data_IF_720782090692
#
_entry.id   IF_720782090692
#
_cell.length_a   1.000
_cell.length_b   1.000
_cell.length_c   1.000
_cell.angle_alpha   90.00
_cell.angle_beta   90.00
_cell.angle_gamma   90.00
#
_symmetry.space_group_name_H-M   'P 1'
#
loop_
_entity.id
_entity.type
_entity.pdbx_description
1 polymer ?
#
# COMPACT_ATOMS: atom_id res chain seq x y z
N UNK A 1 14.20 -30.25 -21.93
CA UNK A 1 12.97 -30.91 -20.74
C UNK A 1 12.13 -29.83 -20.82
N UNK A 2 10.78 -30.10 -20.93
CA UNK A 2 9.36 -29.32 -20.68
C UNK A 2 8.92 -28.97 -18.97
N UNK A 3 8.92 -28.72 -18.32
CA UNK A 3 8.77 -28.41 -16.80
C UNK A 3 7.43 -28.54 -16.72
N UNK A 4 7.10 -29.49 -15.77
CA UNK A 4 5.89 -30.22 -15.52
C UNK A 4 5.10 -28.97 -14.70
N UNK A 5 6.15 -27.78 -13.94
CA UNK A 5 5.43 -27.18 -12.56
C UNK A 5 5.22 -25.52 -13.40
N UNK A 6 5.01 -25.31 -14.80
CA UNK A 6 5.09 -24.40 -15.44
C UNK A 6 3.26 -23.98 -15.24
N UNK A 7 2.43 -24.59 -15.11
CA UNK A 7 1.08 -24.46 -15.12
C UNK A 7 0.99 -24.01 -13.02
N UNK A 8 1.80 -24.82 -12.43
CA UNK A 8 1.24 -24.13 -10.60
C UNK A 8 1.35 -22.85 -10.71
N UNK A 9 2.79 -22.65 -11.43
CA UNK A 9 3.46 -21.26 -11.34
C UNK A 9 2.56 -20.33 -11.87
N UNK A 10 1.80 -20.21 -12.85
CA UNK A 10 0.84 -19.40 -13.89
C UNK A 10 -0.30 -19.29 -12.67
N UNK A 11 -1.22 -20.29 -12.41
CA UNK A 11 -2.01 -20.47 -11.37
C UNK A 11 -1.24 -19.60 -9.74
N UNK A 12 -0.38 -19.88 -9.14
CA UNK A 12 0.06 -19.44 -8.41
C UNK A 12 0.25 -17.72 -8.47
N UNK A 13 0.25 -17.23 -9.28
CA UNK A 13 0.33 -15.71 -9.54
C UNK A 13 -1.68 -15.20 -9.48
N UNK A 14 -2.45 -15.55 -9.80
CA UNK A 14 -3.40 -15.81 -9.91
C UNK A 14 -3.97 -15.84 -9.22
N UNK A 15 -3.82 -16.67 -7.96
CA UNK A 15 -3.89 -17.33 -6.78
C UNK A 15 -3.46 -16.38 -5.43
N UNK A 16 -2.22 -16.35 -5.77
CA UNK A 16 -1.79 -15.77 -4.87
C UNK A 16 -1.48 -14.18 -5.26
N UNK A 17 -0.81 -13.57 -6.17
CA UNK A 17 -1.07 -11.93 -6.20
C UNK A 17 -1.96 -11.42 -6.67
N UNK A 18 -3.03 -12.13 -7.52
CA UNK A 18 -4.23 -11.55 -7.48
C UNK A 18 -5.54 -11.45 -6.49
N UNK A 19 -6.11 -12.75 -6.03
CA UNK A 19 -6.51 -12.97 -4.94
C UNK A 19 -6.56 -12.69 -3.96
N UNK A 20 -5.04 -12.69 -3.23
CA UNK A 20 -4.70 -12.30 -1.83
C UNK A 20 -4.19 -10.75 -2.50
N UNK A 21 -3.69 -10.81 -3.15
CA UNK A 21 -3.53 -8.91 -2.70
C UNK A 21 -4.65 -8.20 -3.28
N UNK A 22 -5.60 -8.59 -3.57
CA UNK A 22 -7.05 -8.12 -3.54
C UNK A 22 -8.04 -8.14 -2.29
N UNK A 23 -7.55 -9.07 -1.65
CA UNK A 23 -8.09 -9.49 -0.27
C UNK A 23 -7.56 -8.63 0.31
N UNK A 24 -5.90 -8.40 0.34
CA UNK A 24 -5.24 -7.94 1.57
C UNK A 24 -5.63 -6.00 1.77
N UNK A 25 -5.64 -5.37 0.27
CA UNK A 25 -5.79 -4.14 -0.16
C UNK A 25 -7.96 -3.74 0.23
N UNK A 26 -8.11 -4.94 -0.16
CA UNK A 26 -9.64 -4.55 0.48
C UNK A 26 -9.96 -4.45 2.42
N UNK A 27 -9.58 -5.44 2.75
CA UNK A 27 -9.12 -5.95 4.16
C UNK A 27 -8.51 -4.17 4.63
N UNK A 28 -7.61 -3.91 4.34
CA UNK A 28 -7.19 -2.37 4.90
C UNK A 28 -8.04 -1.17 4.54
N UNK A 29 -8.65 -1.48 3.40
CA UNK A 29 -9.65 -0.46 2.64
C UNK A 29 -10.75 -0.27 3.75
N UNK A 30 -11.23 -1.32 3.93
CA UNK A 30 -12.29 -1.28 5.11
C UNK A 30 -12.06 -0.82 6.59
N UNK A 31 -10.63 -1.49 6.97
CA UNK A 31 -10.13 -1.39 8.45
C UNK A 31 -9.80 0.20 8.28
N UNK A 32 -9.54 0.98 7.53
CA UNK A 32 -9.29 2.19 7.75
C UNK A 32 -10.61 3.12 7.73
N UNK A 33 -11.54 2.99 6.44
CA UNK A 33 -12.76 3.41 6.56
C UNK A 33 -13.23 3.57 8.02
N UNK A 34 -13.72 2.04 8.79
CA UNK A 34 -14.17 2.16 9.55
C UNK A 34 -13.63 2.48 11.15
N UNK A 35 -12.32 2.28 11.17
CA UNK A 35 -11.43 3.05 12.24
C UNK A 35 -11.48 4.49 12.10
N UNK A 36 -11.53 5.17 10.86
CA UNK A 36 -11.80 6.09 10.55
C UNK A 36 -13.48 6.73 11.32
N UNK A 37 -14.40 6.06 11.12
CA UNK A 37 -15.43 6.26 11.09
C UNK A 37 -16.30 6.34 13.19
N UNK A 38 -15.28 5.29 13.60
CA UNK A 38 -15.14 5.12 15.18
C UNK A 38 -14.84 6.44 15.76
N UNK A 39 -13.74 6.80 15.57
CA UNK A 39 -12.93 8.08 16.20
C UNK A 39 -13.85 9.46 15.37
N UNK A 40 -14.69 9.30 14.36
CA UNK A 40 -15.95 10.57 13.79
C UNK A 40 -16.49 10.64 14.92
N UNK A 41 -16.91 9.61 15.19
CA UNK A 41 -18.41 9.22 16.01
C UNK A 41 -18.07 10.17 17.15
N UNK A 42 -17.13 10.05 18.22
CA UNK A 42 -16.38 10.73 19.46
C UNK A 42 -16.51 12.17 19.04
N UNK A 43 -16.98 12.96 17.70
CA UNK A 43 -16.61 13.83 17.73
C UNK A 43 -17.61 14.67 17.81
N UNK A 44 -18.26 15.89 19.01
CA UNK A 44 -19.36 16.59 18.85
C UNK A 44 -19.39 17.65 17.60
N UNK A 45 -20.45 17.46 16.95
CA UNK A 45 -20.58 18.54 15.64
C UNK A 45 -21.87 18.66 15.56
N UNK A 46 -22.14 19.73 14.97
CA UNK A 46 -23.64 20.04 14.75
C UNK A 46 -23.97 20.82 13.05
N UNK A 47 -24.04 19.92 12.03
CA UNK A 47 -24.02 19.67 10.99
C UNK A 47 -25.38 19.45 10.39
N UNK A 48 -25.20 19.84 8.93
CA UNK A 48 -26.67 19.08 8.59
C UNK A 48 -26.77 18.08 8.10
N UNK A 49 -26.34 16.88 8.71
CA UNK A 49 -25.76 15.36 8.32
C UNK A 49 -26.99 15.19 9.88
N UNK A 50 -26.84 15.52 10.61
CA UNK A 50 -27.60 15.08 12.32
C UNK A 50 -25.97 14.96 12.77
N UNK A 51 -25.36 15.11 13.08
CA UNK A 51 -24.20 15.11 13.80
C UNK A 51 -22.77 14.36 13.31
N UNK A 52 -23.15 13.67 11.99
CA UNK A 52 -23.23 12.07 11.40
C UNK A 52 -22.12 12.67 10.32
N UNK A 53 -21.31 13.88 10.38
CA UNK A 53 -20.53 14.55 9.03
C UNK A 53 -19.45 13.40 8.80
N UNK A 54 -18.71 13.57 10.06
CA UNK A 54 -16.97 12.93 10.57
C UNK A 54 -17.37 11.52 10.38
N UNK A 55 -18.17 11.37 10.70
CA UNK A 55 -18.52 9.20 10.20
C UNK A 55 -18.85 8.71 8.29
N UNK A 56 -19.72 10.06 8.31
CA UNK A 56 -19.88 9.91 6.65
C UNK A 56 -18.36 10.37 5.74
N UNK A 57 -17.94 10.99 6.11
CA UNK A 57 -16.65 12.01 5.27
C UNK A 57 -16.01 11.01 4.95
N UNK A 58 -15.04 10.01 5.88
CA UNK A 58 -14.35 8.72 5.04
C UNK A 58 -14.75 8.20 4.14
N UNK A 59 -16.13 7.58 3.94
CA UNK A 59 -16.75 6.42 2.64
C UNK A 59 -17.22 7.90 1.81
N UNK A 60 -17.55 8.91 1.38
CA UNK A 60 -17.45 9.84 0.85
C UNK A 60 -16.46 9.95 -0.23
N UNK A 61 -15.36 10.07 0.33
CA UNK A 61 -14.27 10.24 0.25
C UNK A 61 -13.48 9.23 -0.47
N UNK A 62 -13.87 8.15 0.21
CA UNK A 62 -13.32 7.13 -0.76
C UNK A 62 -14.09 6.38 -1.76
N UNK A 63 -15.35 6.48 -1.76
CA UNK A 63 -16.04 5.79 -2.56
C UNK A 63 -16.26 6.69 -3.82
N UNK A 64 -15.82 8.31 -3.49
CA UNK A 64 -15.86 9.27 -4.95
C UNK A 64 -14.20 8.37 -5.37
N UNK A 65 -13.32 8.73 -4.71
CA UNK A 65 -11.80 7.45 -5.16
C UNK A 65 -11.93 6.53 -5.85
N UNK A 66 -13.00 5.88 -5.34
CA UNK A 66 -13.40 4.51 -7.00
C UNK A 66 -13.65 5.34 -8.45
N UNK A 67 -14.32 6.17 -8.53
CA UNK A 67 -15.10 6.67 -9.30
C UNK A 67 -13.72 7.86 -10.29
N UNK A 68 -12.67 8.61 -9.15
CA UNK A 68 -11.84 9.29 -9.65
C UNK A 68 -10.54 8.44 -10.40
N UNK A 69 -10.50 7.27 -9.72
CA UNK A 69 -9.38 6.04 -10.35
C UNK A 69 -10.36 6.12 -11.77
N UNK A 70 -11.74 5.54 -11.75
CA UNK A 70 -12.28 4.85 -12.77
C UNK A 70 -11.18 5.98 -14.09
N UNK A 71 -12.15 7.21 -13.63
CA UNK A 71 -11.72 8.47 -14.80
C UNK A 71 -9.90 8.81 -14.73
N UNK A 72 -8.86 8.28 -14.01
CA UNK A 72 -8.09 7.93 -14.23
C UNK A 72 -7.22 7.08 -14.70
N UNK A 73 -8.15 5.87 -14.87
CA UNK A 73 -7.83 4.79 -16.13
C UNK A 73 -7.49 5.28 -17.58
N UNK A 74 -8.18 6.55 -17.83
CA UNK A 74 -8.19 7.08 -19.33
C UNK A 74 -7.01 8.08 -20.02
N UNK A 75 -6.12 8.00 -18.53
CA UNK A 75 -5.17 8.55 -18.94
C UNK A 75 -3.93 7.65 -19.12
N UNK A 76 -4.00 6.65 -18.66
CA UNK A 76 -3.24 5.75 -18.75
C UNK A 76 -3.33 5.22 -20.69
N UNK A 77 -2.28 5.71 -21.41
CA UNK A 77 -1.92 5.54 -22.55
C UNK A 77 -0.43 5.28 -22.91
N UNK A 78 -0.49 4.32 -24.07
CA UNK A 78 0.65 3.91 -24.47
C UNK A 78 0.79 4.60 -25.92
N UNK A 79 1.28 4.99 -26.23
CA UNK A 79 1.72 5.54 -28.00
C UNK A 79 2.24 4.68 -28.59
N UNK A 80 3.80 4.25 -28.79
CA UNK A 80 4.67 3.54 -29.40
C UNK A 80 5.12 2.02 -28.71
N UNK A 81 5.51 1.08 -28.74
CA UNK A 81 6.23 -0.27 -28.62
C UNK A 81 7.50 0.09 -27.48
N UNK A 82 8.42 1.54 -28.03
CA UNK A 82 9.23 2.27 -27.18
C UNK A 82 8.72 2.92 -25.76
N UNK A 83 7.35 3.34 -25.64
CA UNK A 83 7.08 4.07 -24.34
C UNK A 83 7.31 3.36 -23.22
N UNK A 84 7.03 4.45 -21.75
CA UNK A 84 7.71 3.48 -20.66
C UNK A 84 6.50 3.20 -20.45
N UNK A 85 5.99 1.98 -20.36
CA UNK A 85 4.64 1.85 -19.48
C UNK A 85 4.71 2.13 -17.99
N UNK A 86 5.54 1.94 -16.81
CA UNK A 86 5.65 2.76 -15.68
C UNK A 86 5.60 4.02 -15.82
N UNK A 87 5.92 4.70 -16.98
CA UNK A 87 5.22 6.58 -16.74
C UNK A 87 3.95 6.58 -17.37
N UNK A 88 3.46 5.68 -17.77
CA UNK A 88 1.37 5.74 -18.50
C UNK A 88 0.76 5.01 -17.09
N UNK A 89 1.58 4.44 -16.00
CA UNK A 89 1.15 3.87 -14.94
C UNK A 89 0.80 4.57 -14.09
N UNK A 90 1.89 5.52 -13.96
CA UNK A 90 2.46 6.54 -12.57
C UNK A 90 1.61 7.31 -13.36
N UNK A 91 1.05 8.32 -14.36
CA UNK A 91 0.31 9.03 -14.97
C UNK A 91 -1.17 8.86 -14.43
N UNK A 92 -2.09 7.19 -14.70
CA UNK A 92 -3.02 7.10 -14.14
C UNK A 92 -3.22 7.34 -12.61
N UNK A 93 -2.19 7.07 -11.58
CA UNK A 93 -1.97 7.18 -10.67
C UNK A 93 -2.14 8.55 -10.18
N UNK A 94 -0.84 9.91 -10.67
CA UNK A 94 -1.51 10.99 -10.18
C UNK A 94 -2.45 11.37 -10.62
N UNK A 95 -2.75 11.47 -12.08
CA UNK A 95 -4.24 12.16 -12.17
C UNK A 95 -5.38 11.67 -11.50
N UNK A 96 -4.89 10.04 -10.95
CA UNK A 96 -6.36 9.91 -9.48
C UNK A 96 -6.19 11.00 -8.33
N UNK A 97 -4.79 10.51 -7.86
CA UNK A 97 -4.25 11.49 -6.76
C UNK A 97 -4.97 12.81 -6.77
N UNK A 98 -4.48 13.61 -7.91
CA UNK A 98 -4.98 15.19 -8.02
C UNK A 98 -6.63 14.89 -7.92
N UNK A 99 -7.21 14.62 -8.43
CA UNK A 99 -9.24 14.35 -8.58
C UNK A 99 -9.53 14.61 -7.60
N UNK A 100 -8.58 13.62 -6.74
CA UNK A 100 -9.03 13.05 -5.44
C UNK A 100 -8.42 14.43 -4.74
N UNK A 101 -7.54 14.73 -4.30
CA UNK A 101 -6.94 16.17 -4.07
C UNK A 101 -8.34 17.48 -4.04
N UNK A 102 -8.49 17.64 -5.08
CA UNK A 102 -9.30 18.80 -5.51
C UNK A 102 -10.55 18.34 -5.23
N UNK A 103 -11.35 17.21 -5.57
CA UNK A 103 -12.78 16.84 -4.77
C UNK A 103 -12.62 17.15 -3.28
N UNK A 104 -11.56 16.44 -2.83
CA UNK A 104 -11.74 16.45 -1.17
C UNK A 104 -11.68 18.16 -0.61
N UNK A 105 -11.01 18.65 -1.05
CA UNK A 105 -11.38 20.62 -0.94
C UNK A 105 -13.01 20.49 -0.74
N UNK A 106 -13.78 20.55 -1.60
CA UNK A 106 -15.19 20.59 -1.79
C UNK A 106 -16.22 19.88 -1.23
N UNK A 107 -15.56 18.64 -0.73
CA UNK A 107 -16.81 17.39 -0.48
C UNK A 107 -16.10 18.03 1.34
N UNK A 108 -15.00 17.91 1.81
CA UNK A 108 -15.04 18.30 3.01
C UNK A 108 -15.76 20.21 3.52
N UNK A 109 -15.65 20.69 2.93
CA UNK A 109 -16.28 22.27 2.68
C UNK A 109 -17.30 21.91 2.90
N UNK A 110 -18.11 21.18 2.14
CA UNK A 110 -19.39 20.86 1.98
C UNK A 110 -20.08 20.06 3.25
N UNK A 111 -19.33 19.39 3.91
CA UNK A 111 -19.81 17.88 4.82
C UNK A 111 -19.55 18.35 6.33
N UNK A 112 -18.29 19.44 6.28
CA UNK A 112 -17.74 19.40 7.75
C UNK A 112 -18.36 21.16 8.19
N UNK A 113 -18.57 21.31 9.42
CA UNK A 113 -18.93 22.63 10.11
C UNK A 113 -17.42 23.41 10.23
N UNK A 114 -17.25 24.56 10.47
CA UNK A 114 -15.97 25.33 10.36
C UNK A 114 -15.13 24.99 12.07
N UNK A 115 -15.80 24.34 12.89
CA UNK A 115 -15.41 24.21 13.96
C UNK A 115 -16.05 22.53 14.68
N UNK A 116 -14.93 21.69 14.72
CA UNK A 116 -14.94 20.43 15.33
C UNK A 116 -13.94 20.19 16.64
N UNK A 117 -14.26 19.11 17.53
CA UNK A 117 -14.10 19.13 18.71
C UNK A 117 -13.78 17.57 18.96
N UNK A 118 -12.85 16.76 18.93
CA UNK A 118 -12.54 15.53 19.51
C UNK A 118 -11.30 15.29 20.86
N UNK A 119 -11.95 15.01 22.02
CA UNK A 119 -11.66 15.08 23.23
C UNK A 119 -10.76 16.76 24.00
N UNK A 120 -11.62 17.13 23.75
CA UNK A 120 -10.43 18.42 23.91
C UNK A 120 -9.81 19.16 22.89
N UNK A 121 -9.76 18.19 22.19
CA UNK A 121 -9.04 18.53 20.78
C UNK A 121 -9.91 19.94 19.73
N UNK A 122 -9.79 21.05 19.52
CA UNK A 122 -10.41 21.76 18.86
C UNK A 122 -9.26 21.68 17.48
N UNK A 123 -10.28 22.02 16.37
CA UNK A 123 -9.63 21.91 15.25
C UNK A 123 -10.88 22.15 13.72
N UNK A 124 -9.99 22.59 12.89
CA UNK A 124 -11.54 23.05 12.02
C UNK A 124 -11.64 22.61 10.63
N UNK A 125 -12.45 22.35 9.88
CA UNK A 125 -12.58 21.84 8.62
C UNK A 125 -11.28 21.69 7.52
N UNK A 126 -11.01 22.79 7.57
CA UNK A 126 -9.57 23.15 6.78
C UNK A 126 -8.46 22.62 6.81
N UNK A 127 -8.38 22.07 8.55
CA UNK A 127 -7.25 21.42 9.17
C UNK A 127 -7.15 19.99 8.62
N UNK A 128 -8.89 19.36 8.93
CA UNK A 128 -9.10 18.18 8.21
C UNK A 128 -8.94 17.81 6.82
N UNK A 129 -9.20 18.75 5.84
CA UNK A 129 -8.96 18.90 4.14
C UNK A 129 -6.92 18.54 4.25
N UNK A 130 -6.35 19.31 4.89
CA UNK A 130 -4.64 19.27 5.40
C UNK A 130 -4.54 17.68 5.70
N UNK A 131 -5.07 17.17 6.40
CA UNK A 131 -4.95 16.20 7.05
C UNK A 131 -4.87 14.59 5.85
N UNK A 132 -6.31 15.05 5.06
CA UNK A 132 -6.33 14.47 4.01
C UNK A 132 -5.03 14.54 2.80
N UNK A 133 -4.70 15.66 2.79
CA UNK A 133 -3.77 15.82 1.84
C UNK A 133 -2.54 15.34 1.93
N UNK A 134 -2.23 15.07 3.41
CA UNK A 134 -1.14 14.55 4.32
C UNK A 134 -0.76 12.91 3.73
N UNK A 135 -2.06 12.89 4.32
CA UNK A 135 -2.51 11.11 3.37
C UNK A 135 -1.90 10.74 2.15
N UNK A 136 -2.64 12.03 1.20
CA UNK A 136 -2.04 11.75 -0.22
C UNK A 136 -0.50 11.75 -1.12
N UNK A 137 -0.07 12.44 0.16
CA UNK A 137 1.59 13.00 -0.22
C UNK A 137 2.25 11.87 0.33
N UNK A 138 1.89 10.92 1.52
CA UNK A 138 2.49 10.38 1.75
C UNK A 138 2.43 8.76 1.25
N UNK A 139 1.41 8.45 0.62
CA UNK A 139 1.01 7.10 -0.22
C UNK A 139 1.97 7.89 -1.43
N UNK A 140 2.24 8.83 -1.94
CA UNK A 140 2.67 9.09 -3.50
C UNK A 140 4.40 8.99 -3.28
N UNK A 141 4.72 9.56 -1.98
CA UNK A 141 6.27 9.29 -1.55
C UNK A 141 6.66 8.01 -0.99
N UNK A 142 5.79 7.26 -0.54
CA UNK A 142 5.75 5.95 -0.54
C UNK A 142 5.81 5.18 -1.83
N UNK A 143 5.21 5.49 -2.56
CA UNK A 143 5.29 4.93 -4.14
C UNK A 143 6.70 5.18 -4.72
N UNK A 144 6.57 6.37 -5.07
CA UNK A 144 8.05 6.64 -5.26
C UNK A 144 9.49 6.56 -4.80
N UNK A 145 9.05 6.23 -4.05
CA UNK A 145 10.52 5.40 -3.19
C UNK A 145 10.49 3.99 -3.34
N UNK A 146 9.83 3.43 -3.25
CA UNK A 146 9.21 1.79 -3.53
C UNK A 146 9.96 1.78 -4.82
N UNK A 147 9.77 2.44 -5.85
CA UNK A 147 9.66 2.41 -7.27
C UNK A 147 11.48 2.57 -7.79
N UNK A 148 12.09 3.28 -6.60
CA UNK A 148 13.28 3.65 -6.68
C UNK A 148 14.39 2.33 -6.09
N UNK A 149 13.66 1.89 -5.33
CA UNK A 149 14.22 0.58 -4.67
C UNK A 149 14.47 -0.66 -5.03
N UNK A 150 13.08 -0.88 -6.34
CA UNK A 150 13.00 -1.90 -7.08
C UNK A 150 12.49 -1.77 -8.43
N UNK A 151 12.99 -0.64 -8.97
CA UNK A 151 12.61 -0.50 -10.47
C UNK A 151 14.15 -1.05 -11.25
N UNK A 152 14.26 -1.61 -12.01
CA UNK A 152 15.61 -1.58 -12.90
C UNK A 152 15.75 -0.09 -13.42
N UNK A 153 17.00 -0.34 -13.49
CA UNK A 153 18.38 0.82 -14.43
C UNK A 153 18.33 1.83 -12.88
N UNK A 154 17.77 1.85 -11.88
CA UNK A 154 18.20 2.35 -10.16
C UNK A 154 19.42 2.18 -10.13
N UNK A 155 19.82 3.45 -8.88
CA UNK A 155 20.84 2.71 -8.38
C UNK A 155 20.88 1.58 -7.15
N UNK A 156 20.09 1.58 -6.42
CA UNK A 156 19.87 0.05 -6.06
C UNK A 156 19.83 -1.22 -6.50
N UNK A 157 18.86 -1.28 -7.43
CA UNK A 157 19.02 -2.80 -8.32
C UNK A 157 20.09 -2.80 -8.90
N UNK A 158 21.22 -1.51 -9.40
CA UNK A 158 22.29 -1.96 -10.34
C UNK A 158 23.22 -2.43 -9.43
N UNK A 159 23.41 -1.87 -7.95
CA UNK A 159 24.41 -2.32 -7.25
C UNK A 159 24.12 -3.87 -6.88
N UNK A 160 23.13 -4.63 -6.88
CA UNK A 160 22.87 -5.78 -6.61
C UNK A 160 22.88 -6.57 -8.07
N UNK A 161 22.61 -6.22 -8.94
CA UNK A 161 23.26 -6.67 -10.13
C UNK A 161 24.48 -6.79 -10.60
N UNK A 162 25.65 -5.42 -9.83
CA UNK A 162 26.61 -5.80 -9.95
C UNK A 162 27.76 -7.05 -9.35
N UNK A 163 26.61 -7.15 -7.86
CA UNK A 163 27.38 -7.95 -7.18
C UNK A 163 26.54 -9.49 -7.20
N UNK A 164 25.73 -9.38 -7.83
CA UNK A 164 26.05 -11.08 -8.57
C UNK A 164 26.45 -11.29 -9.64
N UNK A 165 27.21 -10.93 -10.35
CA UNK A 165 28.71 -10.81 -10.62
C UNK A 165 29.70 -12.12 -10.19
N UNK A 166 29.62 -11.44 -8.51
CA UNK A 166 30.45 -12.77 -8.00
C UNK A 166 30.09 -13.84 -7.16
N UNK A 167 28.86 -13.96 -7.34
CA UNK A 167 28.33 -15.13 -6.90
C UNK A 167 27.12 -15.03 -6.07
N UNK A 168 26.26 -16.26 -5.62
CA UNK A 168 25.14 -16.33 -5.34
C UNK A 168 25.25 -15.81 -4.01
N UNK A 169 26.06 -15.99 -3.21
CA UNK A 169 26.48 -15.53 -1.39
C UNK A 169 26.36 -13.78 -1.73
N UNK A 170 27.11 -13.15 -2.36
CA UNK A 170 26.75 -11.61 -2.53
C UNK A 170 25.66 -11.22 -3.22
N UNK A 171 24.95 -12.17 -3.85
CA UNK A 171 23.55 -11.84 -4.34
C UNK A 171 22.72 -11.58 -3.51
N UNK A 172 22.57 -12.57 -2.37
CA UNK A 172 21.86 -12.49 -1.39
C UNK A 172 22.35 -11.40 -0.23
N UNK A 173 23.73 -11.01 -0.19
CA UNK A 173 24.09 -10.48 1.06
C UNK A 173 23.57 -8.66 0.89
N UNK A 174 24.00 -8.88 -0.57
CA UNK A 174 23.52 -7.73 -1.39
C UNK A 174 21.86 -7.39 -1.47
N UNK A 175 20.70 -7.99 -1.47
CA UNK A 175 19.51 -7.85 -1.73
C UNK A 175 18.83 -8.06 -0.06
N UNK A 176 19.18 -8.33 0.76
CA UNK A 176 19.22 -8.42 2.31
C UNK A 176 19.65 -6.87 2.92
N UNK A 177 21.04 -6.52 2.32
CA UNK A 177 21.18 -5.36 2.67
C UNK A 177 20.55 -4.15 2.28
N UNK A 178 20.38 -3.92 1.10
CA UNK A 178 19.29 -3.16 -0.05
C UNK A 178 18.11 -3.39 0.80
N UNK A 179 17.61 -4.46 1.21
CA UNK A 179 16.18 -4.55 1.71
C UNK A 179 16.30 -3.83 3.27
N UNK A 180 17.59 -3.76 3.96
CA UNK A 180 17.08 -2.97 5.17
C UNK A 180 17.03 -1.73 4.93
N UNK A 181 18.60 -1.17 4.22
CA UNK A 181 18.29 0.29 3.84
C UNK A 181 16.92 1.00 3.49
N UNK A 182 16.06 -0.16 2.50
CA UNK A 182 14.49 0.52 1.37
C UNK A 182 13.77 1.05 2.90
N UNK A 183 14.08 0.78 3.88
CA UNK A 183 12.96 0.65 5.27
C UNK A 183 13.24 2.23 5.69
N UNK A 184 14.45 2.80 5.53
CA UNK A 184 14.59 4.20 6.12
C UNK A 184 13.86 5.54 5.76
N UNK A 185 13.62 5.67 4.61
CA UNK A 185 13.02 6.88 4.07
C UNK A 185 10.88 6.46 4.64
N UNK A 186 10.89 5.18 4.26
CA UNK A 186 9.18 5.06 4.45
C UNK A 186 8.92 5.32 5.99
N UNK A 187 9.63 4.87 6.83
CA UNK A 187 10.07 5.26 7.94
C UNK A 187 9.53 6.63 8.36
N UNK A 188 10.40 7.30 8.01
CA UNK A 188 10.36 9.15 8.70
C UNK A 188 9.23 9.48 7.75
N UNK A 189 9.10 8.77 6.53
CA UNK A 189 7.97 9.39 5.88
C UNK A 189 6.22 8.92 6.60
N UNK A 190 6.66 7.67 7.41
CA UNK A 190 5.06 7.65 8.10
C UNK A 190 5.28 8.13 9.31
N UNK A 191 6.42 8.31 10.30
CA UNK A 191 6.62 9.03 11.22
C UNK A 191 6.31 10.87 11.17
N UNK A 192 6.68 10.93 9.89
CA UNK A 192 6.48 12.77 9.65
C UNK A 192 5.07 12.96 9.53
N UNK A 193 4.21 11.78 8.43
CA UNK A 193 2.81 11.93 8.19
C UNK A 193 1.88 11.80 9.48
N UNK A 194 2.20 10.98 10.79
CA UNK A 194 1.68 11.17 11.59
C UNK A 194 2.09 12.60 12.06
N UNK A 195 2.77 13.04 12.74
CA UNK A 195 3.11 14.02 13.47
C UNK A 195 2.33 15.02 12.57
N UNK A 196 2.72 14.93 11.43
CA UNK A 196 1.83 16.52 10.53
C UNK A 196 0.14 16.36 10.17
N UNK A 197 -0.45 14.89 10.21
CA UNK A 197 -1.63 14.88 10.12
C UNK A 197 -2.20 15.00 11.70
N UNK A 198 -1.88 14.33 12.96
CA UNK A 198 -1.96 14.96 14.15
C UNK A 198 -2.08 16.35 14.20
N UNK A 199 -1.29 17.17 13.98
CA UNK A 199 -1.05 18.24 14.23
C UNK A 199 -2.18 19.10 13.35
N UNK A 200 -3.10 18.91 12.34
CA UNK A 200 -4.18 19.45 12.07
C UNK A 200 -5.11 18.51 12.59
N UNK A 201 -5.51 17.86 12.86
CA UNK A 201 -6.66 17.22 13.45
C UNK A 201 -6.74 16.40 14.45
N UNK A 202 -5.63 16.25 15.28
CA UNK A 202 -5.38 15.12 15.98
C UNK A 202 -5.51 13.68 15.39
N UNK A 203 -5.86 12.54 16.15
CA UNK A 203 -5.73 11.50 15.90
C UNK A 203 -6.93 10.90 15.20
N UNK A 204 -8.02 12.04 14.89
CA UNK A 204 -8.99 11.65 13.57
C UNK A 204 -8.08 11.90 12.59
N UNK A 205 -7.34 13.54 12.77
CA UNK A 205 -6.45 13.42 11.56
C UNK A 205 -5.57 12.28 10.91
N UNK A 206 -5.01 11.91 12.10
CA UNK A 206 -4.19 10.76 11.84
C UNK A 206 -4.98 9.49 10.87
N UNK A 207 -6.50 9.44 11.08
CA UNK A 207 -7.31 8.15 10.31
C UNK A 207 -7.36 8.87 9.37
N UNK A 208 -7.90 10.31 8.74
CA UNK A 208 -8.69 10.66 7.91
C UNK A 208 -7.32 10.65 6.92
N UNK A 209 -6.06 11.01 7.28
CA UNK A 209 -4.95 10.77 6.60
C UNK A 209 -4.91 9.57 5.82
N UNK A 210 -5.24 8.12 6.68
CA UNK A 210 -5.09 7.20 6.08
C UNK A 210 -5.98 6.75 5.19
N UNK A 211 -7.30 7.17 5.44
CA UNK A 211 -8.48 7.02 4.33
C UNK A 211 -8.25 7.68 3.04
N UNK A 212 -7.46 9.04 3.26
CA UNK A 212 -7.28 9.78 2.23
C UNK A 212 -5.77 9.51 1.14
N UNK A 213 -5.59 8.22 1.45
CA UNK A 213 -4.12 7.69 0.72
C UNK A 213 -5.06 6.53 0.67
N UNK A 214 -5.68 5.83 0.78
CA UNK A 214 -6.73 4.83 0.92
C UNK A 214 -7.68 5.05 -0.40
N UNK A 215 -7.89 6.60 -0.70
CA UNK A 215 -9.11 6.89 -1.75
C UNK A 215 -8.94 6.61 -3.24
N UNK A 216 -7.10 6.59 -3.11
CA UNK A 216 -6.89 5.61 -4.58
C UNK A 216 -7.21 5.03 -4.83
N UNK A 217 -7.13 3.44 -3.54
CA UNK A 217 -6.77 2.20 -3.06
C UNK A 217 -7.25 1.24 -5.13
N UNK A 218 -8.51 1.83 -5.94
CA UNK A 218 -8.91 1.18 -6.68
C UNK A 218 -7.70 1.17 -7.93
N UNK A 219 -7.12 2.70 -8.09
CA UNK A 219 -5.98 2.19 -9.43
C UNK A 219 -4.93 1.95 -8.77
N UNK A 220 -4.61 1.79 -7.55
CA UNK A 220 -3.58 1.16 -6.89
C UNK A 220 -3.61 -0.29 -7.11
N UNK A 221 -4.42 -1.30 -6.72
CA UNK A 221 -5.14 -1.96 -7.68
C UNK A 221 -4.94 -2.57 -9.03
N UNK A 222 -5.95 -1.73 -9.64
CA UNK A 222 -5.19 -2.10 -10.90
C UNK A 222 -4.14 -2.05 -11.47
N UNK A 223 -2.67 -1.09 -10.94
CA UNK A 223 -1.67 -0.95 -10.98
C UNK A 223 -1.09 -2.00 -10.67
N UNK A 224 -1.15 -2.69 -9.33
CA UNK A 224 -0.23 -3.99 -8.62
C UNK A 224 -1.06 -5.48 -9.59
N UNK A 225 -2.77 -5.46 -9.48
CA UNK A 225 -2.97 -6.90 -10.85
C UNK A 225 -2.65 -6.76 -11.97
N UNK A 226 -2.21 -5.26 -12.67
CA UNK A 226 -1.32 -5.36 -14.02
C UNK A 226 -0.20 -6.32 -14.03
N UNK A 227 0.62 -6.37 -12.94
CA UNK A 227 1.85 -7.16 -13.02
C UNK A 227 1.82 -9.05 -13.21
N UNK A 228 0.91 -9.86 -12.28
CA UNK A 228 0.62 -11.23 -12.22
C UNK A 228 -0.21 -11.46 -14.01
N UNK A 229 -0.73 -10.46 -14.40
CA UNK A 229 -1.14 -10.73 -15.61
C UNK A 229 -0.39 -10.69 -16.67
N UNK A 230 0.50 -9.63 -16.28
CA UNK A 230 1.73 -9.67 -17.84
C UNK A 230 2.84 -10.68 -17.41
N UNK A 231 2.84 -11.33 -16.14
CA UNK A 231 3.39 -12.70 -15.82
C UNK A 231 3.53 -13.85 -16.56
N UNK A 232 1.35 -13.46 -16.27
CA UNK A 232 0.68 -15.34 -17.31
C UNK A 232 0.81 -14.73 -18.96
N UNK A 233 0.61 -13.48 -19.39
CA UNK A 233 0.92 -13.57 -20.42
C UNK A 233 2.11 -13.95 -21.62
N UNK A 234 3.17 -13.34 -20.09
CA UNK A 234 4.61 -13.80 -20.79
C UNK A 234 4.82 -15.76 -20.68
N UNK A 235 4.05 -16.36 -19.57
CA UNK A 235 3.78 -17.97 -18.98
C UNK A 235 3.05 -18.56 -20.60
N UNK A 236 1.89 -18.08 -21.04
CA UNK A 236 1.20 -18.49 -22.18
C UNK A 236 2.12 -18.27 -23.09
N UNK A 237 2.79 -17.07 -23.71
CA UNK A 237 3.59 -16.92 -25.09
C UNK A 237 4.55 -18.12 -25.11
N UNK A 238 5.49 -18.52 -23.86
CA UNK A 238 6.61 -19.44 -23.54
C UNK A 238 6.09 -20.53 -24.48
N UNK A 239 4.94 -21.17 -23.51
CA UNK A 239 4.33 -22.79 -23.41
C UNK A 239 3.91 -22.73 -24.61
N UNK A 240 2.77 -21.83 -25.60
CA UNK A 240 2.36 -21.93 -26.63
C UNK A 240 3.73 -21.63 -28.02
N UNK A 241 4.73 -21.52 -27.79
CA UNK A 241 5.69 -21.34 -28.84
C UNK A 241 5.84 -20.45 -29.34
N UNK A 242 5.31 -19.10 -29.03
CA UNK A 242 5.34 -18.10 -30.37
C UNK A 242 6.05 -17.31 -30.47
N UNK A 243 6.79 -16.64 -31.75
CA UNK A 243 7.79 -15.93 -31.96
C UNK A 243 8.49 -15.27 -30.80
N UNK A 244 9.73 -14.87 -30.43
CA UNK A 244 10.41 -14.39 -29.52
C UNK A 244 9.99 -13.25 -29.38
N UNK A 245 9.86 -12.33 -30.39
CA UNK A 245 9.20 -10.59 -29.95
C UNK A 245 7.99 -10.64 -29.31
N UNK A 246 7.31 -11.56 -29.21
CA UNK A 246 6.21 -11.76 -27.99
C UNK A 246 6.59 -11.87 -26.71
N UNK A 247 7.50 -12.58 -26.92
CA UNK A 247 8.27 -12.65 -25.53
C UNK A 247 9.08 -11.67 -24.51
N UNK A 248 9.94 -11.03 -25.64
CA UNK A 248 10.03 -9.34 -25.30
C UNK A 248 9.17 -8.40 -24.82
N UNK A 249 7.96 -8.44 -25.46
CA UNK A 249 7.60 -7.44 -24.86
C UNK A 249 6.44 -7.91 -24.02
N UNK A 250 6.26 -9.42 -23.31
CA UNK A 250 5.80 -9.64 -21.63
C UNK A 250 6.74 -9.48 -20.62
N UNK A 251 8.20 -9.49 -21.03
CA UNK A 251 8.67 -9.13 -20.10
C UNK A 251 9.48 -7.99 -19.93
N UNK A 252 9.63 -7.00 -20.68
CA UNK A 252 9.57 -5.72 -20.27
C UNK A 252 7.80 -5.55 -19.83
N UNK A 253 6.94 -6.07 -19.92
CA UNK A 253 5.74 -5.29 -19.03
C UNK A 253 5.72 -6.05 -17.53
N UNK A 254 6.37 -7.48 -17.55
CA UNK A 254 6.49 -8.45 -16.21
C UNK A 254 7.61 -7.53 -15.66
N UNK A 255 8.83 -7.04 -15.72
CA UNK A 255 9.70 -6.13 -15.43
C UNK A 255 9.04 -5.00 -14.23
N UNK A 256 8.35 -3.94 -15.27
CA UNK A 256 7.24 -3.05 -14.82
C UNK A 256 6.06 -4.11 -13.69
N UNK A 257 5.82 -4.82 -14.30
CA UNK A 257 4.88 -5.57 -12.78
C UNK A 257 5.53 -5.38 -11.84
N UNK A 258 6.22 -6.07 -11.78
CA UNK A 258 7.35 -6.54 -10.65
C UNK A 258 8.08 -5.21 -9.68
N UNK A 259 7.69 -4.10 -10.02
CA UNK A 259 7.98 -2.81 -9.52
C UNK A 259 7.08 -1.79 -9.56
N UNK A 260 5.32 -2.39 -9.82
CA UNK A 260 4.37 -2.11 -9.86
C UNK A 260 3.73 -2.91 -8.21
N UNK A 261 4.09 -4.26 -8.06
CA UNK A 261 3.89 -4.89 -7.35
C UNK A 261 4.18 -4.89 -5.72
N UNK A 262 5.68 -4.14 -6.12
CA UNK A 262 6.66 -4.10 -4.67
C UNK A 262 5.74 -2.33 -4.42
N UNK A 263 5.50 -1.56 -5.02
CA UNK A 263 5.08 -0.41 -4.85
C UNK A 263 3.51 -0.57 -4.36
N UNK A 264 2.60 -1.39 -4.37
CA UNK A 264 1.10 -2.05 -4.03
C UNK A 264 1.50 -2.39 -2.35
N UNK A 265 2.50 -3.18 -2.22
CA UNK A 265 2.67 -3.89 -0.88
C UNK A 265 3.22 -2.75 -0.38
N UNK A 266 4.41 -1.64 -0.40
CA UNK A 266 4.31 -0.67 0.43
C UNK A 266 3.55 0.69 0.07
N UNK A 267 2.51 0.65 -0.18
CA UNK A 267 1.41 1.03 -0.39
C UNK A 267 0.52 0.45 1.09
N UNK A 268 0.23 -0.39 0.95
CA UNK A 268 -0.43 -1.65 1.73
C UNK A 268 0.42 -1.88 3.30
N UNK A 269 1.80 -1.76 3.64
CA UNK A 269 2.49 -1.80 4.55
C UNK A 269 2.04 0.21 4.99
N UNK A 270 1.92 0.91 4.36
CA UNK A 270 1.84 2.15 4.98
C UNK A 270 0.40 2.28 5.23
N UNK A 271 -0.51 2.04 4.83
CA UNK A 271 -2.24 2.23 5.18
C UNK A 271 -2.39 1.54 6.33
N UNK A 272 -2.03 -0.07 6.32
CA UNK A 272 -1.70 -0.67 7.51
C UNK A 272 -1.03 -0.08 8.96
N UNK A 273 -0.25 0.86 8.78
CA UNK A 273 0.77 1.39 9.44
C UNK A 273 -0.75 2.65 9.79
N UNK A 274 -0.75 3.31 9.44
CA UNK A 274 -1.65 4.76 9.47
C UNK A 274 -2.98 4.14 10.41
N UNK A 275 -4.00 2.62 10.00
CA UNK A 275 -4.78 2.06 10.11
C UNK A 275 -4.85 1.66 11.40
N UNK A 276 -3.36 0.80 11.77
CA UNK A 276 -3.49 0.51 12.80
C UNK A 276 -3.30 1.42 14.23
N UNK A 277 -2.76 2.59 13.86
CA UNK A 277 -2.30 3.49 14.66
C UNK A 277 -4.18 4.11 14.97
N UNK A 278 -5.05 4.15 13.75
CA UNK A 278 -6.33 4.75 14.26
C UNK A 278 -6.93 3.76 15.21
N UNK A 279 -6.88 2.68 14.76
CA UNK A 279 -7.68 1.36 15.65
C UNK A 279 -7.42 1.30 16.82
N UNK A 280 -5.92 1.65 17.15
CA UNK A 280 -5.46 1.91 18.54
C UNK A 280 -5.66 2.32 19.61
N UNK A 281 -5.79 3.77 19.00
CA UNK A 281 -6.39 5.34 19.33
C UNK A 281 -8.20 5.09 19.62
N UNK A 282 -8.90 4.07 18.37
CA UNK A 282 -10.39 4.37 18.57
C UNK A 282 -9.99 2.67 20.27
N UNK A 283 -9.31 1.65 20.15
CA UNK A 283 -9.01 0.71 21.24
C UNK A 283 -8.86 1.76 22.50
N UNK A 284 -7.90 2.55 22.79
CA UNK A 284 -7.60 2.89 23.69
C UNK A 284 -8.93 3.91 24.77
N UNK A 285 -9.73 4.83 24.02
CA UNK A 285 -11.02 5.18 23.90
C UNK A 285 -11.95 4.32 24.65
N UNK A 286 -12.12 3.41 24.56
CA UNK A 286 -13.47 2.27 24.21
C UNK A 286 -12.87 1.56 25.61
N UNK A 287 -11.79 1.49 25.69
CA UNK A 287 -11.01 0.52 27.19
C UNK A 287 -10.85 1.35 27.88
N UNK A 288 -11.60 2.56 27.86
CA UNK A 288 -11.14 3.73 28.94
C UNK A 288 -9.64 3.61 29.51
N UNK A 289 -8.84 3.73 28.58
CA UNK A 289 -7.31 3.86 29.23
C UNK A 289 -7.17 5.21 29.00
N UNK A 290 -6.16 5.84 29.44
CA UNK A 290 -6.35 7.47 29.62
C UNK A 290 -4.95 7.82 29.26
N UNK A 291 -4.27 7.11 29.28
CA UNK A 291 -2.27 7.10 28.77
C UNK A 291 -1.64 5.48 28.56
N UNK A 292 -0.78 5.65 27.64
CA UNK A 292 0.11 4.22 27.69
C UNK A 292 1.03 4.56 28.31
N UNK A 293 1.57 4.46 29.35
CA UNK A 293 2.66 4.63 29.74
C UNK A 293 3.76 3.31 29.46
N UNK A 294 4.90 3.78 28.93
CA UNK A 294 5.46 2.27 28.48
C UNK A 294 6.39 2.26 29.68
N UNK A 295 6.48 2.93 30.62
CA UNK A 295 7.52 2.54 32.07
C UNK A 295 7.10 1.30 32.19
N UNK A 296 5.38 0.95 32.22
CA UNK A 296 5.15 0.13 33.24
C UNK A 296 5.34 -1.56 32.85
N UNK A 297 5.76 -1.87 33.28
CA UNK A 297 6.51 -3.67 33.27
C UNK A 297 5.67 -4.11 32.49
N UNK A 298 3.75 -4.22 32.07
CA UNK A 298 3.06 -5.11 31.57
C UNK A 298 3.38 -4.41 30.34
N UNK A 299 3.30 -3.23 30.13
CA UNK A 299 3.63 -2.82 28.92
C UNK A 299 4.64 -2.67 28.12
N UNK A 300 5.84 -2.99 28.50
CA UNK A 300 6.76 -3.02 28.46
C UNK A 300 6.70 -4.36 27.44
N UNK A 301 6.60 -5.14 28.71
CA UNK A 301 6.63 -6.47 27.79
C UNK A 301 5.48 -6.96 27.27
N UNK A 302 4.36 -6.36 27.02
CA UNK A 302 3.47 -6.68 25.79
C UNK A 302 4.27 -5.90 24.70
N UNK A 303 5.17 -4.93 24.56
CA UNK A 303 6.17 -4.41 23.49
C UNK A 303 6.73 -5.64 22.35
N UNK A 304 7.74 -6.08 23.74
CA UNK A 304 8.64 -6.85 23.14
C UNK A 304 7.82 -8.46 22.76
N UNK A 305 7.14 -8.84 23.37
CA UNK A 305 6.39 -9.91 22.88
C UNK A 305 5.63 -9.27 21.31
N UNK A 306 4.69 -8.49 21.37
CA UNK A 306 4.81 -8.10 19.97
C UNK A 306 5.12 -7.97 18.75
N UNK A 307 6.36 -6.97 19.42
CA UNK A 307 7.60 -6.92 18.14
C UNK A 307 8.27 -8.16 17.45
N UNK A 308 8.10 -9.00 18.63
CA UNK A 308 8.66 -10.75 18.11
C UNK A 308 7.44 -11.64 17.23
N UNK A 309 6.57 -10.86 16.93
CA UNK A 309 5.06 -11.66 16.57
C UNK A 309 5.58 -11.92 14.79
N UNK A 310 5.49 -10.71 14.16
CA UNK A 310 6.16 -10.56 12.93
C UNK A 310 7.66 -11.85 12.75
N UNK A 311 8.31 -11.68 13.04
CA UNK A 311 9.47 -12.40 12.99
C UNK A 311 8.87 -14.15 13.23
N UNK A 312 8.49 -14.39 14.24
CA UNK A 312 7.92 -16.09 14.10
C UNK A 312 6.91 -16.42 13.06
N UNK A 313 5.77 -15.30 12.80
CA UNK A 313 5.14 -15.65 11.63
C UNK A 313 5.41 -15.62 10.57
N UNK A 314 6.63 -14.80 9.69
CA UNK A 314 7.54 -14.72 8.95
C UNK A 314 8.42 -16.05 8.41
N UNK A 315 8.93 -16.45 10.20
CA UNK A 315 9.59 -18.02 10.33
C UNK A 315 8.75 -19.02 9.80
N UNK A 316 7.80 -19.44 10.10
CA UNK A 316 6.34 -19.97 9.86
C UNK A 316 5.94 -20.28 8.46
N UNK A 317 5.77 -19.07 7.62
CA UNK A 317 5.89 -18.82 6.23
C UNK A 317 6.75 -19.16 5.66
N UNK A 318 8.18 -18.82 5.70
CA UNK A 318 9.57 -19.36 5.15
C UNK A 318 10.01 -20.83 4.95
N UNK A 319 9.17 -21.31 6.62
CA UNK A 319 9.36 -22.85 6.72
C UNK A 319 8.09 -23.53 5.68
N UNK A 320 7.30 -23.12 5.16
CA UNK A 320 6.21 -23.78 4.58
C UNK A 320 6.82 -24.02 3.20
N UNK A 321 6.74 -22.67 2.72
CA UNK A 321 7.20 -22.22 1.19
C UNK A 321 8.06 -23.49 0.87
N UNK A 322 9.60 -23.24 1.99
CA UNK A 322 10.84 -23.81 1.46
C UNK A 322 9.97 -25.51 1.70
N UNK A 323 9.44 -26.16 2.67
CA UNK A 323 8.99 -27.47 2.53
C UNK A 323 8.41 -27.75 0.72
N UNK A 324 7.31 -27.09 0.92
CA UNK A 324 6.57 -27.06 -0.35
C UNK A 324 7.43 -27.28 -1.62
N UNK A 325 8.09 -26.37 -1.97
CA UNK A 325 9.73 -26.23 -2.79
C UNK A 325 10.34 -27.26 -2.88
N UNK A 326 10.67 -28.07 -1.98
CA UNK A 326 11.23 -28.99 -2.15
C UNK A 326 10.90 -30.24 -2.01
N UNK A 327 9.59 -30.49 -2.10
CA UNK A 327 8.62 -31.38 -2.30
C UNK A 327 8.18 -31.30 -3.89
N UNK A 328 8.07 -30.07 -4.45
CA UNK A 328 8.50 -29.65 -6.07
C UNK A 328 9.40 -29.72 -6.89
N UNK A 329 10.60 -29.73 -6.42
CA UNK A 329 12.02 -29.86 -6.54
C UNK A 329 11.84 -31.58 -7.11
N UNK A 330 11.71 -32.19 -6.10
CA UNK A 330 11.86 -33.76 -5.80
C UNK A 330 11.10 -34.25 -7.26
N UNK A 331 9.45 -33.93 -7.55
CA UNK A 331 8.54 -34.16 -8.18
C UNK A 331 8.95 -33.39 -9.61
N UNK A 332 9.54 -32.51 -10.16
CA UNK A 332 10.04 -32.19 -11.19
C UNK A 332 10.98 -32.75 -11.91
N UNK A 333 11.79 -33.71 -10.68
CA UNK A 333 12.69 -34.34 -11.31
C UNK A 333 12.36 -35.71 -11.60
N UNK A 334 11.44 -36.17 -11.03
CA UNK A 334 10.96 -37.50 -11.07
C UNK A 334 10.68 -37.82 -12.87
#
# INVERSE_FOLDING_TARGET
>A
VRNPATIADNVGDNVGDVAGMGADLFGSYVATILATMVLGQEIDVKDNFGGMSPILLPMVICGLGIIFSIIGTWFVTIKDEKSNVQNALNLGNWSSIIITAVASFFIVKWMLPETLNLRGYQFSSINVFYAIMVGLVVGTIMSIVTEYYTAMGKGPVNSIIQQSSTGHATNIIAGLSVGMKSTVIPILVLAGGIMSSYYFAGLYGVAIAAAGMMATTAMQLAIDAFGPIADNAGGIAEMSQLPPEVRERTDNLDAVGNTTAATGKGFAIASAALTSLALFAAFVGIAGISAIDIYKAPVLAGLFVGGMIPFIFSALCIQAVGKAAMDMVQEVRR
#
